data_IF_112398250008
#
_entry.id   IF_112398250008
#
_cell.length_a   1.000
_cell.length_b   1.000
_cell.length_c   1.000
_cell.angle_alpha   90.00
_cell.angle_beta   90.00
_cell.angle_gamma   90.00
#
_symmetry.space_group_name_H-M   'P 1'
#
loop_
_entity.id
_entity.type
_entity.pdbx_description
1 polymer ?
#
# COMPACT_ATOMS: atom_id res chain seq x y z
N UNK A 1 62.10 25.50 -5.91
CA UNK A 1 61.42 25.34 -5.99
C UNK A 1 61.06 24.01 -6.25
N UNK A 2 60.00 23.48 -4.58
CA UNK A 2 60.04 22.10 -4.19
C UNK A 2 59.95 20.82 -4.99
N UNK A 3 60.25 20.40 -5.20
CA UNK A 3 60.19 18.79 -5.25
C UNK A 3 58.83 17.85 -5.10
N UNK A 4 58.10 18.47 -3.63
CA UNK A 4 57.34 18.09 -3.39
C UNK A 4 55.83 18.79 -3.93
N UNK A 5 56.01 20.03 -4.35
CA UNK A 5 54.95 20.82 -5.25
C UNK A 5 54.41 20.14 -6.78
N UNK A 6 55.85 19.47 -7.13
CA UNK A 6 55.32 18.39 -8.02
C UNK A 6 54.82 17.31 -8.15
N UNK A 7 55.24 16.72 -7.35
CA UNK A 7 54.36 15.13 -6.78
C UNK A 7 53.13 15.26 -6.04
N UNK A 8 52.46 16.50 -5.37
CA UNK A 8 51.39 17.25 -5.10
C UNK A 8 50.48 16.87 -6.07
N UNK A 9 51.22 17.52 -7.17
CA UNK A 9 50.05 18.19 -8.31
C UNK A 9 49.85 16.80 -9.39
N UNK A 10 51.03 15.77 -9.21
CA UNK A 10 50.66 14.95 -9.71
C UNK A 10 49.96 13.87 -8.87
N UNK A 11 49.87 13.96 -7.82
CA UNK A 11 48.96 12.82 -7.25
C UNK A 11 47.33 13.41 -7.29
N UNK A 12 46.97 15.01 -7.20
CA UNK A 12 45.94 15.25 -7.22
C UNK A 12 45.45 14.93 -8.85
N UNK A 13 46.28 15.21 -9.93
CA UNK A 13 45.94 14.93 -10.82
C UNK A 13 45.60 13.28 -10.95
N UNK A 14 46.28 12.76 -10.94
CA UNK A 14 45.96 10.86 -10.64
C UNK A 14 44.61 10.69 -9.88
N UNK A 15 44.32 11.24 -8.41
CA UNK A 15 43.30 11.37 -7.87
C UNK A 15 41.75 11.78 -8.58
N UNK A 16 41.88 12.75 -9.34
CA UNK A 16 40.48 13.40 -10.34
C UNK A 16 40.73 12.44 -11.65
N UNK A 17 41.12 12.09 -11.50
CA UNK A 17 41.45 10.47 -13.25
C UNK A 17 40.87 9.48 -12.34
N UNK A 18 40.91 9.40 -11.58
CA UNK A 18 40.31 7.92 -11.11
C UNK A 18 38.63 8.09 -10.36
N UNK A 19 38.64 9.17 -10.17
CA UNK A 19 37.40 9.79 -9.62
C UNK A 19 36.43 9.94 -10.73
N UNK A 20 37.07 9.95 -11.91
CA UNK A 20 35.98 9.53 -12.97
C UNK A 20 36.01 8.00 -13.11
N UNK A 21 35.30 7.46 -12.19
CA UNK A 21 35.35 6.02 -12.09
C UNK A 21 33.64 5.87 -12.95
N UNK A 22 33.69 6.14 -14.08
CA UNK A 22 33.20 5.59 -15.54
C UNK A 22 32.33 4.58 -14.96
N UNK A 23 30.89 4.71 -14.37
CA UNK A 23 30.04 3.72 -14.74
C UNK A 23 29.79 3.62 -15.78
N UNK A 24 30.31 2.49 -17.00
CA UNK A 24 29.99 2.59 -18.58
C UNK A 24 28.88 2.36 -18.23
N UNK A 25 27.44 2.99 -18.19
CA UNK A 25 26.47 2.78 -18.54
C UNK A 25 26.08 1.93 -19.72
N UNK A 26 25.47 0.38 -18.87
CA UNK A 26 25.40 -0.61 -20.05
C UNK A 26 24.73 0.37 -21.65
N UNK A 27 25.53 -0.07 -22.34
CA UNK A 27 25.17 -0.22 -23.55
C UNK A 27 23.31 0.05 -23.99
N UNK A 28 22.80 1.21 -24.37
CA UNK A 28 21.56 0.69 -24.42
C UNK A 28 21.12 -0.32 -25.67
N UNK A 29 20.51 -1.14 -25.38
CA UNK A 29 20.00 -2.47 -25.99
C UNK A 29 19.55 -1.71 -27.24
N UNK A 30 19.69 -2.12 -28.25
CA UNK A 30 19.08 -1.51 -29.73
C UNK A 30 17.73 -1.49 -29.60
N UNK A 31 17.77 -1.00 -30.86
CA UNK A 31 16.16 -0.63 -31.10
C UNK A 31 15.22 -1.73 -32.00
N UNK A 32 13.83 -1.66 -31.43
CA UNK A 32 12.98 -2.73 -31.46
C UNK A 32 13.36 -3.72 -32.75
N UNK A 33 13.82 -4.94 -32.51
CA UNK A 33 13.61 -5.44 -34.12
C UNK A 33 12.20 -6.02 -34.81
N UNK A 34 12.05 -6.50 -35.89
CA UNK A 34 10.75 -6.55 -36.40
C UNK A 34 10.02 -7.90 -35.94
N UNK A 35 10.54 -9.15 -34.33
CA UNK A 35 9.87 -9.74 -33.97
C UNK A 35 9.16 -8.96 -32.59
N UNK A 36 10.48 -7.81 -32.46
CA UNK A 36 9.66 -7.07 -31.43
C UNK A 36 8.16 -6.20 -32.08
N UNK A 37 8.10 -6.15 -32.89
CA UNK A 37 7.54 -5.21 -33.63
C UNK A 37 6.13 -6.19 -33.94
N UNK A 38 5.92 -6.95 -34.03
CA UNK A 38 4.98 -8.29 -34.21
C UNK A 38 4.49 -8.82 -32.89
N UNK A 39 4.96 -8.29 -31.59
CA UNK A 39 4.49 -8.63 -30.35
C UNK A 39 3.02 -7.94 -30.10
N UNK A 40 2.43 -8.80 -30.07
CA UNK A 40 0.65 -8.36 -29.26
C UNK A 40 0.73 -7.85 -27.82
N UNK A 41 2.20 -8.10 -26.80
CA UNK A 41 2.23 -8.44 -25.65
C UNK A 41 2.75 -6.68 -25.30
N UNK A 42 1.40 -5.60 -24.48
CA UNK A 42 1.78 -4.29 -24.49
C UNK A 42 2.06 -4.37 -23.05
N UNK A 43 2.54 -3.33 -22.70
CA UNK A 43 3.09 -2.63 -21.28
C UNK A 43 2.65 -1.29 -20.81
N UNK A 44 2.20 -0.83 -19.80
CA UNK A 44 1.15 0.22 -19.31
C UNK A 44 2.38 1.07 -18.62
N UNK A 45 2.25 2.23 -18.98
CA UNK A 45 3.25 3.34 -18.24
C UNK A 45 2.84 4.44 -17.93
N UNK A 46 2.79 4.92 -17.03
CA UNK A 46 1.98 6.11 -16.03
C UNK A 46 3.26 7.58 -16.07
N UNK A 47 2.70 8.56 -16.39
CA UNK A 47 2.98 9.96 -15.87
C UNK A 47 2.36 10.27 -14.73
N UNK A 48 3.49 10.48 -13.60
CA UNK A 48 3.18 11.16 -12.88
C UNK A 48 2.51 12.42 -12.42
N UNK A 49 3.25 13.16 -13.69
CA UNK A 49 3.41 14.52 -13.30
C UNK A 49 1.52 15.04 -14.05
N UNK A 50 1.05 14.43 -15.40
CA UNK A 50 -0.20 14.56 -16.23
C UNK A 50 -1.01 13.42 -15.84
N UNK A 51 -0.59 12.55 -14.89
CA UNK A 51 -1.43 11.45 -15.24
C UNK A 51 -2.28 10.65 -15.80
N UNK A 52 -1.30 11.20 -16.84
CA UNK A 52 -1.58 10.42 -18.46
C UNK A 52 -0.70 8.81 -18.44
N UNK A 53 -1.48 7.65 -19.14
CA UNK A 53 -1.11 6.43 -19.41
C UNK A 53 -0.67 6.19 -20.75
N UNK A 54 0.06 5.39 -21.01
CA UNK A 54 0.46 5.05 -22.32
C UNK A 54 0.91 3.65 -22.79
N UNK A 55 -0.19 2.67 -23.81
CA UNK A 55 0.58 1.38 -24.09
C UNK A 55 1.79 1.39 -25.54
N UNK A 56 2.70 0.81 -24.86
CA UNK A 56 3.88 0.59 -25.21
C UNK A 56 4.11 -1.05 -25.72
N UNK A 57 4.81 -1.08 -26.84
CA UNK A 57 6.01 -2.53 -26.80
C UNK A 57 6.87 -2.46 -25.48
N UNK A 58 7.15 -3.78 -25.11
CA UNK A 58 8.24 -3.76 -24.28
C UNK A 58 9.32 -3.31 -24.83
N UNK A 59 9.92 -3.99 -26.36
CA UNK A 59 10.86 -2.93 -26.79
C UNK A 59 10.97 -1.58 -26.70
N UNK A 60 9.64 -0.99 -27.02
CA UNK A 60 9.57 0.95 -27.15
C UNK A 60 9.81 1.07 -25.76
N UNK A 61 9.44 0.45 -24.83
CA UNK A 61 10.01 0.98 -23.28
C UNK A 61 11.42 1.02 -23.27
N UNK A 62 12.12 -0.04 -23.39
CA UNK A 62 13.48 0.21 -23.18
C UNK A 62 14.14 1.32 -24.64
N UNK A 63 13.61 1.55 -25.65
CA UNK A 63 14.46 2.51 -26.67
C UNK A 63 14.10 4.05 -26.19
N UNK A 64 12.52 3.96 -25.02
CA UNK A 64 11.68 5.00 -24.29
C UNK A 64 13.19 5.37 -23.09
N UNK A 65 13.43 4.80 -22.11
CA UNK A 65 14.53 4.55 -21.32
C UNK A 65 15.60 4.58 -21.73
N UNK A 66 16.41 4.19 -22.84
CA UNK A 66 17.12 4.79 -23.41
C UNK A 66 17.62 6.51 -23.49
N UNK A 67 16.29 6.39 -24.59
CA UNK A 67 16.71 8.04 -24.78
C UNK A 67 16.46 9.04 -23.29
N UNK A 68 15.88 8.55 -22.86
CA UNK A 68 16.17 9.53 -21.35
C UNK A 68 16.75 9.40 -20.51
N UNK A 69 17.67 8.22 -20.72
CA UNK A 69 18.81 8.05 -20.03
C UNK A 69 20.00 8.58 -20.78
N UNK A 70 20.07 8.71 -22.13
CA UNK A 70 20.68 9.90 -22.83
C UNK A 70 20.33 11.27 -22.47
N UNK A 71 19.26 11.58 -22.13
CA UNK A 71 19.35 12.73 -21.71
C UNK A 71 19.56 13.16 -20.70
N UNK A 72 19.81 12.56 -19.32
CA UNK A 72 19.99 12.16 -18.05
C UNK A 72 18.69 12.23 -17.03
N UNK A 73 17.54 11.87 -17.93
CA UNK A 73 16.31 11.83 -16.98
C UNK A 73 16.25 10.47 -16.99
N UNK A 74 15.32 10.03 -15.34
CA UNK A 74 15.06 9.10 -14.80
C UNK A 74 14.10 7.80 -15.86
N UNK A 75 14.57 6.56 -16.19
CA UNK A 75 13.65 5.65 -16.68
C UNK A 75 12.09 5.77 -16.45
N UNK A 76 11.12 5.52 -17.50
CA UNK A 76 9.72 5.12 -16.54
C UNK A 76 9.48 4.10 -16.60
N UNK A 77 8.80 3.96 -15.46
CA UNK A 77 8.47 2.23 -15.04
C UNK A 77 7.21 1.75 -15.56
N UNK A 78 7.15 0.55 -15.99
CA UNK A 78 5.81 0.14 -16.02
C UNK A 78 4.87 0.60 -14.87
N UNK A 79 3.66 0.30 -15.15
CA UNK A 79 2.51 0.36 -14.22
C UNK A 79 1.49 -0.84 -14.37
N UNK A 80 0.62 -1.18 -13.71
CA UNK A 80 -0.18 -1.98 -14.11
C UNK A 80 -1.13 -1.87 -15.26
N UNK A 81 -1.44 -2.89 -15.39
CA UNK A 81 -1.96 -2.79 -16.79
C UNK A 81 -3.78 -2.67 -16.94
N UNK A 82 -3.57 -2.49 -15.94
CA UNK A 82 -5.19 -2.55 -15.69
C UNK A 82 -5.51 -0.48 -15.75
N UNK A 83 -4.46 0.12 -15.37
CA UNK A 83 -4.31 1.65 -15.46
C UNK A 83 -4.38 2.18 -16.96
N UNK A 84 -4.05 1.29 -18.23
CA UNK A 84 -4.02 1.46 -19.64
C UNK A 84 -5.54 0.77 -20.31
N UNK A 85 -6.24 0.24 -19.31
CA UNK A 85 -7.71 -0.36 -20.03
C UNK A 85 -8.45 0.69 -20.70
N UNK A 86 -8.76 1.73 -20.09
CA UNK A 86 -9.48 2.46 -21.33
C UNK A 86 -9.03 3.07 -22.12
N UNK A 87 -7.98 2.98 -22.68
CA UNK A 87 -6.90 3.48 -24.05
C UNK A 87 -6.92 2.32 -25.09
N UNK A 88 -7.67 2.84 -26.05
CA UNK A 88 -8.08 1.64 -27.43
C UNK A 88 -6.69 1.72 -28.36
N UNK A 89 -6.44 1.06 -28.92
CA UNK A 89 -5.61 0.82 -29.65
C UNK A 89 -4.46 -0.12 -29.12
N UNK A 90 -3.08 -0.19 -29.73
CA UNK A 90 -2.13 -0.52 -29.44
C UNK A 90 -0.62 0.50 -29.22
N UNK A 91 0.39 -0.03 -29.66
CA UNK A 91 1.59 0.80 -28.96
C UNK A 91 1.60 2.26 -29.43
N UNK A 92 1.92 3.26 -28.66
CA UNK A 92 2.26 4.25 -28.95
C UNK A 92 0.53 4.93 -28.53
N UNK A 93 -0.52 4.62 -28.19
CA UNK A 93 -1.70 4.97 -27.88
C UNK A 93 -1.14 5.71 -26.31
N UNK A 94 -1.54 6.79 -26.12
CA UNK A 94 -1.85 7.38 -24.61
C UNK A 94 -3.61 7.95 -24.50
N UNK A 95 -3.55 8.26 -23.24
CA UNK A 95 -4.92 8.48 -22.72
C UNK A 95 -4.79 8.77 -21.30
N UNK A 96 -5.94 9.41 -20.35
CA UNK A 96 -5.88 9.64 -19.32
C UNK A 96 -6.01 8.41 -18.19
N UNK A 97 -5.39 8.33 -17.25
CA UNK A 97 -5.17 6.90 -16.84
C UNK A 97 -6.48 6.41 -15.85
N UNK A 98 -7.06 5.29 -16.49
CA UNK A 98 -8.05 4.02 -15.45
C UNK A 98 -7.75 4.44 -14.05
N UNK A 99 -8.97 5.00 -13.31
CA UNK A 99 -8.87 4.60 -11.91
C UNK A 99 -8.33 3.16 -10.88
N UNK A 100 -7.52 3.32 -10.18
CA UNK A 100 -7.27 1.57 -9.54
C UNK A 100 -8.58 0.96 -9.34
N UNK A 101 -8.81 -0.07 -10.07
CA UNK A 101 -9.54 -1.10 -9.47
C UNK A 101 -9.55 -1.68 -7.35
N UNK A 102 -8.62 -1.48 -7.06
CA UNK A 102 -8.49 -1.52 -6.10
C UNK A 102 -7.88 -0.01 -5.25
N UNK A 103 -8.97 0.92 -4.50
CA UNK A 103 -8.26 1.67 -3.46
C UNK A 103 -7.54 0.75 -2.54
N UNK A 104 -6.26 0.73 -2.25
CA UNK A 104 -5.36 -0.02 -1.19
C UNK A 104 -6.70 0.60 -0.14
N UNK A 105 -7.03 -0.73 0.94
CA UNK A 105 -7.36 -0.33 2.39
C UNK A 105 -6.43 0.99 2.91
N UNK A 106 -7.19 1.95 3.19
CA UNK A 106 -6.46 2.98 3.61
C UNK A 106 -5.47 2.44 4.87
N UNK A 107 -4.28 2.69 4.84
CA UNK A 107 -3.25 1.94 5.77
C UNK A 107 -3.76 2.65 6.83
N UNK A 108 -3.94 1.27 7.27
CA UNK A 108 -4.65 1.71 9.06
C UNK A 108 -3.39 2.31 9.86
N UNK A 109 -3.25 3.40 10.67
CA UNK A 109 -2.33 3.81 11.41
C UNK A 109 -2.41 3.09 12.42
N UNK A 110 -3.09 2.05 12.57
CA UNK A 110 -2.72 1.09 13.56
C UNK A 110 -1.73 -0.02 13.04
N UNK A 111 -0.55 0.24 14.23
CA UNK A 111 0.62 -0.85 13.35
C UNK A 111 0.22 -2.76 13.73
N UNK A 112 1.17 -3.16 12.97
CA UNK A 112 1.21 -4.71 12.68
C UNK A 112 0.50 -5.27 13.61
N UNK A 113 1.01 -5.52 14.77
CA UNK A 113 -0.03 -6.52 15.79
C UNK A 113 -1.25 -6.02 15.92
N UNK A 114 -1.68 -4.63 15.96
CA UNK A 114 -3.43 -4.19 15.59
C UNK A 114 -4.07 -4.88 14.86
N UNK A 115 -3.52 -5.20 13.30
CA UNK A 115 -3.96 -5.11 12.34
C UNK A 115 -3.98 -7.30 12.12
N UNK A 116 -2.93 -7.55 12.73
CA UNK A 116 -2.98 -9.15 13.26
C UNK A 116 -4.12 -9.48 14.17
N UNK A 117 -4.35 -8.99 14.99
CA UNK A 117 -5.25 -8.82 16.17
C UNK A 117 -6.88 -8.69 15.27
N UNK A 118 -6.76 -7.78 14.97
CA UNK A 118 -8.31 -7.91 13.86
C UNK A 118 -8.59 -8.55 12.95
N UNK A 119 -8.07 -9.33 12.37
CA UNK A 119 -7.35 -10.40 11.37
C UNK A 119 -8.24 -11.92 11.58
N UNK A 120 -8.23 -11.94 13.11
CA UNK A 120 -8.25 -13.44 13.80
C UNK A 120 -9.44 -13.69 13.47
N UNK A 121 -9.61 -15.03 12.95
CA UNK A 121 -11.32 -15.63 13.09
C UNK A 121 -11.32 -16.17 14.20
N UNK A 122 -12.81 -16.25 14.79
CA UNK A 122 -13.00 -16.61 15.55
C UNK A 122 -14.28 -17.71 15.30
N UNK A 123 -13.21 -19.17 14.90
CA UNK A 123 -14.51 -20.18 14.35
C UNK A 123 -14.39 -21.21 15.43
N UNK A 124 -13.78 -21.16 16.44
CA UNK A 124 -13.76 -21.92 17.96
C UNK A 124 -14.93 -21.64 18.66
N UNK A 125 -15.20 -20.46 19.17
CA UNK A 125 -15.80 -19.88 20.22
C UNK A 125 -17.33 -19.06 19.44
N UNK A 126 -17.84 -20.33 20.10
CA UNK A 126 -19.50 -20.00 19.60
C UNK A 126 -20.37 -19.72 20.57
N UNK A 127 -19.56 -19.53 22.13
CA UNK A 127 -20.49 -19.01 23.40
C UNK A 127 -20.39 -17.58 23.20
N UNK A 128 -21.59 -16.92 22.78
CA UNK A 128 -21.71 -15.39 23.69
C UNK A 128 -22.69 -15.15 24.28
N UNK A 129 -22.04 -14.35 25.41
CA UNK A 129 -22.17 -13.83 26.46
C UNK A 129 -22.40 -12.38 26.20
N UNK A 130 -22.91 -11.61 27.52
CA UNK A 130 -22.87 -9.97 27.29
C UNK A 130 -21.66 -9.48 27.92
N UNK A 131 -21.77 -8.64 27.19
CA UNK A 131 -20.40 -7.33 27.14
C UNK A 131 -20.81 -6.04 27.19
N UNK A 132 -20.06 -5.54 28.58
CA UNK A 132 -20.41 -3.99 28.68
C UNK A 132 -18.82 -3.00 28.32
N UNK A 133 -18.97 -2.04 27.68
CA UNK A 133 -18.01 -1.16 27.64
C UNK A 133 -18.34 0.26 28.83
N UNK A 134 -16.63 1.00 28.69
CA UNK A 134 -17.23 1.98 29.79
C UNK A 134 -18.10 3.13 29.92
N UNK A 135 -18.51 3.02 28.32
CA UNK A 135 -19.41 3.88 27.53
C UNK A 135 -20.79 3.98 28.19
N UNK A 136 -21.06 2.40 28.76
CA UNK A 136 -22.06 2.22 28.99
C UNK A 136 -23.21 1.40 27.51
N UNK A 137 -21.81 0.89 26.28
CA UNK A 137 -22.58 -0.03 25.81
C UNK A 137 -22.69 -1.48 26.20
N UNK A 138 -23.85 -2.12 25.49
CA UNK A 138 -23.80 -3.43 25.62
C UNK A 138 -23.49 -4.26 24.20
N UNK A 139 -23.22 -5.55 24.42
CA UNK A 139 -23.33 -6.22 23.12
C UNK A 139 -23.40 -7.75 23.22
N UNK A 140 -24.02 -8.62 22.76
CA UNK A 140 -23.85 -9.79 22.73
C UNK A 140 -22.87 -10.36 21.76
N UNK A 141 -21.96 -11.05 22.14
CA UNK A 141 -20.75 -11.51 21.36
C UNK A 141 -20.18 -12.81 22.00
N UNK A 142 -19.32 -13.33 21.56
CA UNK A 142 -18.12 -14.46 21.57
C UNK A 142 -16.99 -13.77 22.30
N UNK A 143 -15.82 -14.65 22.85
CA UNK A 143 -15.00 -13.79 24.27
C UNK A 143 -13.92 -13.88 22.68
N UNK A 144 -13.95 -14.83 21.74
CA UNK A 144 -12.74 -14.18 20.45
C UNK A 144 -13.18 -12.91 19.88
N UNK A 145 -14.63 -12.29 19.69
CA UNK A 145 -15.57 -11.83 19.04
C UNK A 145 -14.75 -10.64 19.76
N UNK A 146 -15.15 -10.53 20.93
CA UNK A 146 -15.10 -9.06 21.90
C UNK A 146 -13.21 -8.62 22.62
N UNK A 147 -12.48 -9.79 22.09
CA UNK A 147 -10.90 -9.67 21.98
C UNK A 147 -10.58 -8.77 20.89
N UNK A 148 -11.23 -9.51 19.32
CA UNK A 148 -11.15 -9.07 18.42
C UNK A 148 -11.34 -7.48 18.11
N UNK A 149 -12.50 -7.18 19.02
CA UNK A 149 -13.32 -5.58 18.81
C UNK A 149 -11.99 -4.94 19.92
N UNK A 150 -11.62 -5.56 20.94
CA UNK A 150 -10.47 -5.07 21.89
C UNK A 150 -9.14 -4.63 20.97
N UNK A 151 -9.16 -5.18 20.06
CA UNK A 151 -7.34 -4.68 19.51
C UNK A 151 -7.14 -3.15 18.94
N UNK A 152 -8.19 -2.52 18.52
CA UNK A 152 -8.40 -1.26 18.18
C UNK A 152 -9.12 -0.47 19.31
N UNK A 153 -9.28 -0.64 20.62
CA UNK A 153 -9.67 0.17 21.51
C UNK A 153 -9.21 0.58 22.56
N UNK A 154 -9.08 1.57 23.58
CA UNK A 154 -7.99 2.18 24.71
C UNK A 154 -8.75 0.88 25.59
N UNK A 155 -7.66 0.79 25.96
CA UNK A 155 -7.56 -0.45 27.48
C UNK A 155 -8.63 0.31 28.66
N UNK A 156 -8.78 1.41 28.49
CA UNK A 156 -9.87 1.94 29.67
C UNK A 156 -11.55 1.81 29.13
N UNK A 157 -11.66 1.31 27.27
CA UNK A 157 -12.75 1.57 27.01
C UNK A 157 -13.02 0.31 26.48
N UNK A 158 -12.31 -1.14 27.04
CA UNK A 158 -12.97 -2.67 26.73
C UNK A 158 -13.61 -2.98 26.59
N UNK A 159 -14.27 -4.03 26.05
CA UNK A 159 -15.56 -4.80 26.49
C UNK A 159 -15.20 -5.78 27.14
N UNK A 160 -15.83 -5.57 28.50
CA UNK A 160 -15.44 -6.69 29.73
C UNK A 160 -16.88 -6.86 29.45
N UNK A 161 -16.85 -8.85 30.10
CA UNK A 161 -18.38 -9.21 30.88
C UNK A 161 -18.70 -8.64 31.52
N UNK A 162 -20.03 -8.72 31.55
CA UNK A 162 -21.03 -8.49 32.35
C UNK A 162 -22.42 -9.53 32.39
N UNK A 163 -23.43 -9.15 33.36
CA UNK A 163 -24.42 -10.16 33.76
C UNK A 163 -25.50 -10.45 32.52
N UNK A 164 -26.04 -10.87 31.88
CA UNK A 164 -26.54 -11.48 30.85
C UNK A 164 -27.77 -10.35 31.04
N UNK A 165 -28.43 -9.97 31.78
CA UNK A 165 -29.72 -9.52 31.60
C UNK A 165 -29.45 -8.02 31.24
N UNK A 166 -28.61 -7.40 31.19
CA UNK A 166 -27.88 -6.17 30.93
C UNK A 166 -28.00 -6.19 29.20
N UNK A 167 -27.90 -7.35 28.46
CA UNK A 167 -28.17 -7.21 27.21
C UNK A 167 -29.10 -7.75 26.70
N UNK A 168 -30.59 -7.98 27.61
CA UNK A 168 -31.63 -8.62 26.91
C UNK A 168 -32.19 -7.24 25.91
N UNK A 169 -32.67 -8.26 24.84
CA UNK A 169 -32.98 -7.67 23.40
C UNK A 169 -32.25 -7.35 22.60
N UNK A 170 -30.95 -7.12 22.87
CA UNK A 170 -29.54 -7.38 22.07
C UNK A 170 -29.29 -8.61 21.19
N UNK A 171 -29.13 -8.55 20.16
CA UNK A 171 -29.00 -9.91 19.15
C UNK A 171 -27.79 -9.87 19.22
N UNK A 172 -26.80 -11.05 18.91
CA UNK A 172 -25.48 -11.34 18.54
C UNK A 172 -25.26 -10.96 17.39
N UNK A 173 -24.04 -9.86 17.05
CA UNK A 173 -23.81 -8.99 15.85
C UNK A 173 -24.36 -7.60 15.66
N UNK A 174 -25.35 -7.25 16.49
CA UNK A 174 -26.15 -5.73 15.90
C UNK A 174 -25.25 -4.77 16.44
N UNK A 175 -23.51 -4.77 17.14
CA UNK A 175 -23.07 -4.04 17.55
C UNK A 175 -23.29 -3.88 19.26
N UNK A 176 -22.85 -2.55 19.60
CA UNK A 176 -22.84 -1.85 20.81
C UNK A 176 -24.19 -0.79 21.00
N UNK A 177 -25.06 -1.38 21.55
CA UNK A 177 -26.21 -0.99 21.84
C UNK A 177 -26.31 -0.07 23.81
N UNK A 178 -26.96 0.62 23.94
CA UNK A 178 -27.29 1.00 25.24
C UNK A 178 -27.63 -0.36 26.21
N UNK A 179 -26.88 -0.22 27.40
CA UNK A 179 -27.08 -1.23 28.24
C UNK A 179 -28.66 -1.43 28.75
N UNK A 180 -29.33 -2.11 28.99
CA UNK A 180 -30.58 -2.21 29.83
C UNK A 180 -30.15 -1.29 31.49
N UNK A 181 -30.87 -0.61 31.94
CA UNK A 181 -30.83 -0.71 33.35
C UNK A 181 -31.69 -1.28 34.03
N UNK A 182 -31.27 -1.42 35.27
CA UNK A 182 -32.45 -1.84 36.41
C UNK A 182 -33.59 -0.74 36.69
N UNK A 183 -34.56 -0.26 36.55
CA UNK A 183 -35.29 0.51 36.96
C UNK A 183 -35.40 -0.18 39.20
N UNK A 184 -34.75 0.50 39.72
CA UNK A 184 -35.35 0.49 41.12
C UNK A 184 -36.72 0.92 41.62
N UNK A 185 -37.71 0.12 41.11
CA UNK A 185 -39.13 0.70 41.70
C UNK A 185 -39.05 0.75 43.52
N UNK A 186 -38.55 1.95 43.81
CA UNK A 186 -38.94 2.51 45.59
C UNK A 186 -40.57 2.18 45.37
N UNK A 187 -41.02 0.96 46.37
CA UNK A 187 -41.92 1.00 46.86
C UNK A 187 -42.01 1.30 47.90
N UNK A 188 -42.60 2.67 48.12
CA UNK A 188 -42.58 3.31 49.23
C UNK A 188 -44.02 3.17 49.48
#
# INVERSE_FOLDING_TARGET
MSKFCVLLVLVVLVATIEADGGRRRPPCAGRCNQRDLLSRQTVCIRDSRTNTCTKLLACRLREKNCARRDNGLEPVKQTCVTRCRNILGGSGTSGRCAPRLRTPSPVSHDGKRVRECRQRRCLEDKVAGCWTDRQGGCSVQSRCEARRRNCSRRPTNQWIRTEQWRCSGIIQGEGGRRCRTRTIIDKD
#
